data_IF_304677050038
#
_entry.id   IF_304677050038
#
_cell.length_a   1.000
_cell.length_b   1.000
_cell.length_c   1.000
_cell.angle_alpha   90.00
_cell.angle_beta   90.00
_cell.angle_gamma   90.00
#
_symmetry.space_group_name_H-M   'P 1'
#
loop_
_entity.id
_entity.type
_entity.pdbx_description
1 polymer ?
#
# COMPACT_ATOMS: atom_id res chain seq x y z
N UNK A 1 -14.23 -7.85 -7.74
CA UNK A 1 -12.95 -7.75 -7.66
C UNK A 1 -12.23 -7.05 -6.37
N UNK A 2 -12.40 -5.71 -6.29
CA UNK A 2 -12.23 -5.17 -4.91
C UNK A 2 -12.71 -5.42 -3.37
N UNK A 3 -13.37 -6.20 -3.57
CA UNK A 3 -14.02 -7.00 -1.96
C UNK A 3 -12.80 -8.07 -2.05
N UNK A 4 -12.78 -8.68 -2.60
CA UNK A 4 -11.59 -10.41 -2.73
C UNK A 4 -10.61 -9.87 -2.22
N UNK A 5 -9.84 -8.68 -2.54
CA UNK A 5 -8.51 -8.39 -2.28
C UNK A 5 -8.72 -8.20 -0.89
N UNK A 6 -9.51 -7.20 -0.35
CA UNK A 6 -9.97 -6.98 1.11
C UNK A 6 -9.86 -8.12 1.42
N UNK A 7 -10.72 -9.00 1.47
CA UNK A 7 -10.71 -10.27 2.43
C UNK A 7 -9.38 -11.15 2.11
N UNK A 8 -8.54 -11.43 1.20
CA UNK A 8 -7.81 -11.75 1.15
C UNK A 8 -6.30 -11.29 2.23
N UNK A 9 -6.68 -10.09 2.89
CA UNK A 9 -5.97 -9.31 3.76
C UNK A 9 -6.25 -10.27 5.15
N UNK A 10 -7.75 -9.65 5.23
CA UNK A 10 -8.51 -9.62 6.63
C UNK A 10 -8.47 -11.42 6.87
N UNK A 11 -8.37 -12.08 6.01
CA UNK A 11 -8.35 -13.75 5.78
C UNK A 11 -7.38 -14.81 6.68
N UNK A 12 -6.16 -13.80 6.57
CA UNK A 12 -4.53 -13.96 7.04
C UNK A 12 -4.55 -13.63 8.68
N UNK A 13 -4.23 -14.23 9.27
CA UNK A 13 -4.29 -13.86 10.78
C UNK A 13 -3.07 -13.44 10.85
N UNK A 14 -3.49 -12.14 11.56
CA UNK A 14 -2.39 -10.91 12.35
C UNK A 14 -0.63 -12.00 12.95
N UNK A 15 -0.13 -11.39 12.15
CA UNK A 15 1.74 -12.12 12.61
C UNK A 15 2.25 -13.44 11.89
N UNK A 16 1.22 -13.91 11.07
CA UNK A 16 1.25 -15.09 10.22
C UNK A 16 1.30 -14.43 8.42
N UNK A 17 2.31 -15.14 8.02
CA UNK A 17 2.11 -15.50 6.17
C UNK A 17 2.68 -13.81 5.88
N UNK A 18 3.23 -13.22 6.58
CA UNK A 18 4.03 -11.90 6.19
C UNK A 18 3.89 -11.34 4.65
N UNK A 19 4.69 -12.71 3.85
CA UNK A 19 4.64 -12.49 2.35
C UNK A 19 3.15 -11.98 2.34
N UNK A 20 2.31 -13.26 2.36
CA UNK A 20 1.12 -12.93 1.71
C UNK A 20 -0.07 -11.65 2.10
N UNK A 21 0.75 -11.61 3.51
CA UNK A 21 -0.45 -9.99 3.77
C UNK A 21 0.05 -8.88 3.60
N UNK A 22 1.62 -8.96 3.20
CA UNK A 22 2.27 -8.11 2.15
C UNK A 22 1.97 -7.92 0.71
N UNK A 23 1.68 -8.90 0.39
CA UNK A 23 1.40 -8.56 -1.21
C UNK A 23 -0.32 -8.48 -1.36
N UNK A 24 -0.97 -8.60 -0.05
CA UNK A 24 -2.57 -8.42 0.01
C UNK A 24 -2.48 -6.59 -0.04
N UNK A 25 -1.65 -5.84 1.03
CA UNK A 25 -1.44 -4.79 1.12
C UNK A 25 -1.16 -4.01 0.04
N UNK A 26 -0.24 -4.52 -0.61
CA UNK A 26 0.66 -3.89 -1.71
C UNK A 26 -0.28 -3.97 -2.96
N UNK A 27 -0.90 -4.94 -3.45
CA UNK A 27 -2.26 -5.22 -4.03
C UNK A 27 -3.19 -4.29 -3.62
N UNK A 28 -3.84 -3.47 -3.17
CA UNK A 28 -4.83 -2.85 -2.54
C UNK A 28 -4.27 -1.20 -2.87
N UNK A 29 -2.77 -1.26 -2.28
CA UNK A 29 -2.17 0.15 -2.35
C UNK A 29 -1.69 0.13 -3.56
N UNK A 30 -1.30 -0.56 -4.77
CA UNK A 30 -1.64 -0.62 -6.40
C UNK A 30 -2.92 0.39 -7.08
N UNK A 31 -4.05 -0.86 -6.87
CA UNK A 31 -5.34 -0.53 -7.12
C UNK A 31 -5.36 1.26 -6.57
N UNK A 32 -5.65 1.24 -5.60
CA UNK A 32 -6.13 2.68 -5.11
C UNK A 32 -5.33 3.46 -5.78
N UNK A 33 -3.72 3.25 -6.18
CA UNK A 33 -2.79 4.67 -6.72
C UNK A 33 -3.40 4.22 -8.46
N UNK A 34 -3.72 2.92 -9.02
CA UNK A 34 -3.95 3.20 -10.07
C UNK A 34 -5.45 3.73 -10.20
N UNK A 35 -6.54 4.04 -9.83
CA UNK A 35 -7.79 4.75 -9.49
C UNK A 35 -7.20 6.20 -9.50
N UNK A 36 -6.47 6.75 -8.58
CA UNK A 36 -6.57 7.95 -8.29
C UNK A 36 -4.91 8.49 -9.65
N UNK A 37 -4.28 7.66 -10.16
CA UNK A 37 -3.54 7.96 -11.16
C UNK A 37 -4.67 8.02 -12.79
N UNK A 38 -5.74 7.48 -13.00
CA UNK A 38 -6.74 7.33 -13.79
C UNK A 38 -6.97 9.35 -13.69
N UNK A 39 -8.22 9.51 -12.45
CA UNK A 39 -8.47 10.44 -12.09
C UNK A 39 -7.49 11.81 -12.47
N UNK A 40 -6.17 11.49 -12.05
CA UNK A 40 -5.13 12.66 -12.30
C UNK A 40 -5.39 12.92 -13.97
N UNK A 41 -4.63 12.06 -14.43
CA UNK A 41 -4.40 11.92 -16.13
C UNK A 41 -5.48 12.39 -16.66
N UNK A 42 -6.97 11.71 -16.08
CA UNK A 42 -8.14 12.61 -17.03
C UNK A 42 -8.61 14.16 -16.55
N UNK A 43 -8.43 14.96 -15.47
CA UNK A 43 -8.45 16.08 -15.28
C UNK A 43 -7.40 16.73 -15.61
N UNK A 44 -5.90 16.12 -15.35
CA UNK A 44 -5.03 17.32 -15.87
C UNK A 44 -4.22 16.26 -16.81
N UNK A 45 -4.52 16.20 -18.09
CA UNK A 45 -4.11 16.36 -19.17
C UNK A 45 -2.57 16.35 -19.56
N UNK A 46 -1.85 15.40 -19.55
CA UNK A 46 -0.19 15.70 -19.18
C UNK A 46 0.08 15.98 -20.84
N UNK A 47 0.96 16.38 -21.15
CA UNK A 47 1.50 17.31 -22.33
C UNK A 47 1.78 16.13 -22.96
N UNK A 48 2.03 14.91 -23.20
CA UNK A 48 2.21 13.92 -24.05
C UNK A 48 1.58 12.43 -23.05
N UNK A 49 1.69 11.34 -24.18
CA UNK A 49 1.44 9.60 -23.41
C UNK A 49 2.37 9.37 -22.74
N UNK A 50 3.74 9.95 -22.91
CA UNK A 50 5.15 9.28 -21.84
C UNK A 50 4.76 9.79 -20.69
N UNK A 51 4.73 11.40 -20.58
CA UNK A 51 4.67 11.67 -19.33
C UNK A 51 3.17 11.45 -18.54
N UNK A 52 1.99 11.04 -18.96
CA UNK A 52 1.07 10.25 -18.63
C UNK A 52 1.32 9.02 -17.82
N UNK A 53 1.96 8.18 -18.69
CA UNK A 53 2.59 6.71 -18.37
C UNK A 53 3.72 7.12 -17.46
N UNK A 54 4.39 7.68 -17.48
CA UNK A 54 5.80 8.33 -16.24
C UNK A 54 4.35 8.75 -14.84
N UNK A 55 3.43 9.27 -15.17
CA UNK A 55 2.96 9.76 -14.26
C UNK A 55 1.85 8.74 -13.09
N UNK A 56 1.33 8.27 -14.06
CA UNK A 56 0.61 6.92 -13.70
C UNK A 56 1.86 5.83 -12.89
N UNK A 57 2.87 5.71 -13.48
CA UNK A 57 3.55 5.07 -12.83
C UNK A 57 4.04 5.29 -11.58
N UNK A 58 4.49 6.46 -11.36
CA UNK A 58 4.66 7.41 -10.21
C UNK A 58 3.99 7.09 -9.23
N UNK A 59 2.69 7.36 -9.32
CA UNK A 59 1.57 7.64 -8.15
C UNK A 59 1.63 5.96 -7.62
N UNK A 60 1.22 4.83 -8.91
CA UNK A 60 0.82 3.60 -8.69
C UNK A 60 1.76 3.09 -7.54
N UNK A 61 3.01 3.30 -8.14
CA UNK A 61 4.07 2.07 -7.29
C UNK A 61 4.32 3.51 -6.04
N UNK A 62 4.43 4.20 -5.78
CA UNK A 62 4.32 5.01 -4.30
C UNK A 62 3.30 4.28 -3.70
N UNK A 63 2.11 4.12 -4.19
CA UNK A 63 1.19 3.73 -3.06
C UNK A 63 0.90 1.87 -3.22
N UNK A 64 1.84 1.66 -4.07
CA UNK A 64 1.67 0.24 -4.09
C UNK A 64 3.29 0.29 -2.75
N UNK A 65 4.17 1.18 -2.83
CA UNK A 65 5.29 1.03 -1.96
C UNK A 65 4.80 1.14 -0.27
N UNK A 66 3.80 2.55 -0.08
CA UNK A 66 3.13 2.97 1.30
C UNK A 66 2.34 1.28 1.39
N UNK A 67 1.33 0.41 0.84
CA UNK A 67 1.29 -0.48 1.25
C UNK A 67 1.56 -1.73 1.56
N UNK A 68 2.86 -1.82 0.52
CA UNK A 68 4.33 -3.35 1.04
C UNK A 68 4.74 -3.04 2.24
N UNK A 69 5.40 -1.42 2.72
CA UNK A 69 6.17 -0.99 4.02
C UNK A 69 5.05 -1.16 4.93
N UNK A 70 3.62 -0.81 5.06
CA UNK A 70 2.67 -1.45 6.07
C UNK A 70 2.16 -2.00 6.01
N UNK A 71 1.76 -3.32 5.29
CA UNK A 71 1.89 -4.83 5.79
C UNK A 71 3.16 -5.51 5.87
N UNK A 72 4.39 -5.01 5.61
CA UNK A 72 5.26 -5.69 6.34
C UNK A 72 5.78 -5.27 7.70
N UNK A 73 5.65 -3.94 8.10
CA UNK A 73 6.06 -3.28 9.31
C UNK A 73 4.72 -3.60 10.24
N UNK A 74 3.46 -3.70 10.03
CA UNK A 74 2.29 -4.27 10.97
C UNK A 74 2.68 -5.72 10.97
N UNK A 75 3.14 -6.53 10.16
CA UNK A 75 3.07 -8.12 10.58
C UNK A 75 4.43 -8.42 11.30
N UNK A 76 5.68 -7.70 11.16
CA UNK A 76 6.90 -7.89 11.89
C UNK A 76 6.23 -7.02 13.12
N UNK A 77 5.71 -6.18 13.59
CA UNK A 77 5.63 -5.61 14.80
C UNK A 77 4.39 -6.75 15.42
N UNK A 78 3.65 -7.38 15.05
CA UNK A 78 2.67 -8.39 15.64
C UNK A 78 3.49 -9.25 15.69
N UNK A 79 4.78 -10.07 15.00
CA UNK A 79 5.55 -11.09 15.38
C UNK A 79 5.98 -10.67 16.76
N UNK A 80 7.34 -9.31 16.27
CA UNK A 80 8.33 -9.33 17.29
C UNK A 80 7.52 -8.96 18.70
N UNK A 81 6.34 -8.31 18.83
CA UNK A 81 5.42 -7.89 20.41
C UNK A 81 4.94 -9.00 20.55
N UNK A 82 4.26 -10.43 20.05
CA UNK A 82 3.95 -11.23 20.05
C UNK A 82 2.55 -11.36 20.69
N UNK A 83 1.94 -9.70 19.99
CA UNK A 83 0.87 -9.08 20.30
C UNK A 83 0.20 -8.78 18.68
N UNK A 84 -0.57 -10.05 18.42
CA UNK A 84 -0.81 -10.36 16.76
C UNK A 84 -2.61 -9.17 17.46
N UNK A 85 -3.18 -9.04 17.87
CA UNK A 85 -4.49 -8.40 18.07
C UNK A 85 -4.37 -6.71 18.65
N UNK A 86 -2.88 -6.38 18.65
CA UNK A 86 -2.76 -5.09 19.62
C UNK A 86 -3.34 -3.73 18.12
N UNK A 87 -3.89 -2.77 18.31
CA UNK A 87 -3.76 -1.87 17.15
C UNK A 87 -2.54 -1.00 16.95
N UNK A 88 -1.81 -1.12 18.19
CA UNK A 88 -0.65 -0.37 18.00
C UNK A 88 0.53 -0.62 17.26
N UNK A 89 0.58 -1.73 16.55
CA UNK A 89 0.94 -2.54 14.98
C UNK A 89 0.58 -2.39 13.62
N UNK A 90 -0.67 -1.70 13.73
CA UNK A 90 -0.95 -0.63 12.56
C UNK A 90 -0.43 0.80 12.69
N UNK A 91 -0.71 1.29 13.85
CA UNK A 91 -0.28 2.60 13.86
C UNK A 91 1.32 2.55 13.84
N UNK A 92 2.42 1.54 13.97
CA UNK A 92 3.50 1.66 13.41
C UNK A 92 3.63 1.42 12.14
N UNK A 93 3.10 0.52 11.42
CA UNK A 93 3.09 0.10 10.24
C UNK A 93 1.76 1.31 9.27
N UNK A 94 1.18 2.12 10.04
CA UNK A 94 0.76 3.66 9.20
C UNK A 94 1.76 4.61 9.33
N UNK A 95 2.77 4.98 10.41
CA UNK A 95 3.59 5.57 10.38
C UNK A 95 4.60 5.71 9.00
N UNK A 96 4.92 4.37 9.42
CA UNK A 96 5.93 3.72 8.12
C UNK A 96 6.05 3.97 6.60
N UNK A 97 4.49 3.68 6.88
CA UNK A 97 3.60 3.93 5.36
C UNK A 97 3.29 5.57 5.57
N UNK A 98 3.30 6.70 6.30
CA UNK A 98 3.70 7.96 5.87
C UNK A 98 5.02 8.22 5.56
N UNK A 99 5.82 7.50 6.55
CA UNK A 99 7.26 8.40 5.63
C UNK A 99 8.12 7.82 4.44
N UNK A 100 7.84 6.56 4.19
CA UNK A 100 7.76 6.00 2.75
C UNK A 100 6.92 7.01 2.03
N UNK A 101 5.62 7.46 2.34
CA UNK A 101 4.85 9.06 1.52
C UNK A 101 5.82 10.29 1.14
N UNK A 102 6.43 10.52 2.40
CA UNK A 102 7.52 11.96 2.63
C UNK A 102 8.45 11.34 1.66
N UNK A 103 9.46 9.89 1.51
CA UNK A 103 10.52 9.66 0.71
C UNK A 103 10.01 9.83 -0.66
N UNK A 104 9.19 9.08 -1.12
CA UNK A 104 9.10 9.16 -2.67
C UNK A 104 8.00 10.63 -2.87
N UNK A 105 7.77 11.56 -2.21
CA UNK A 105 7.62 12.96 -2.19
C UNK A 105 8.41 13.91 -2.74
N UNK A 106 9.91 13.55 -2.28
CA UNK A 106 10.89 14.49 -2.23
C UNK A 106 11.43 13.84 -3.92
#
# INVERSE_FOLDING_TARGET
MAKTLLHQYWDIPEGTECHRKTYATTSIGGATGLVVSAYSVALKTPASFLEGVARTGRYTFTAAAIGAIFGLTSCISAQVREKPDDPLNYLIGGCAGGLTLGARSE
#
